data_IF_259773325660
#
_entry.id   IF_259773325660
#
_cell.length_a   1.000
_cell.length_b   1.000
_cell.length_c   1.000
_cell.angle_alpha   90.00
_cell.angle_beta   90.00
_cell.angle_gamma   90.00
#
_symmetry.space_group_name_H-M   'P 1'
#
loop_
_entity.id
_entity.type
_entity.pdbx_description
1 polymer ?
#
# COMPACT_ATOMS: atom_id res chain seq x y z
N UNK A 1 60.65 36.42 -29.80
CA UNK A 1 59.19 36.05 -29.97
C UNK A 1 58.90 34.69 -29.66
N UNK A 2 57.86 34.37 -28.68
CA UNK A 2 56.76 35.28 -28.61
C UNK A 2 55.88 34.14 -28.33
N UNK A 3 55.60 33.75 -27.50
CA UNK A 3 53.92 32.83 -27.55
C UNK A 3 53.70 31.55 -27.85
N UNK A 4 52.58 30.63 -27.20
CA UNK A 4 52.33 30.55 -25.85
C UNK A 4 51.93 29.26 -25.35
N UNK A 5 51.97 28.94 -24.16
CA UNK A 5 51.16 28.03 -23.58
C UNK A 5 50.27 26.99 -23.95
N UNK A 6 50.88 25.53 -23.20
CA UNK A 6 50.40 24.37 -23.53
C UNK A 6 49.71 24.13 -22.03
N UNK A 7 49.04 24.78 -21.57
CA UNK A 7 48.71 24.48 -20.20
C UNK A 7 46.80 25.11 -20.40
N UNK A 8 46.25 24.03 -21.37
CA UNK A 8 45.53 22.98 -20.15
C UNK A 8 44.42 21.54 -20.71
N UNK A 9 45.30 20.77 -20.36
CA UNK A 9 45.11 19.12 -20.46
C UNK A 9 44.78 18.55 -19.38
N UNK A 10 44.93 19.28 -18.23
CA UNK A 10 45.01 18.39 -16.62
C UNK A 10 43.90 18.64 -15.63
N UNK A 11 42.48 19.22 -16.95
CA UNK A 11 41.16 19.46 -16.32
C UNK A 11 40.23 18.80 -16.51
N UNK A 12 40.40 17.66 -17.24
CA UNK A 12 39.06 16.72 -17.18
C UNK A 12 39.04 15.29 -17.00
N UNK A 13 39.67 15.36 -15.90
CA UNK A 13 39.78 13.89 -15.15
C UNK A 13 39.02 14.52 -13.48
N UNK A 14 38.10 15.18 -13.37
CA UNK A 14 36.72 14.94 -12.61
C UNK A 14 35.98 13.80 -13.05
N UNK A 15 36.44 12.69 -12.97
CA UNK A 15 35.50 11.38 -13.01
C UNK A 15 34.46 12.20 -12.19
N UNK A 16 33.39 12.46 -12.53
CA UNK A 16 31.67 11.82 -11.87
C UNK A 16 31.78 10.70 -11.58
N UNK A 17 32.46 10.48 -10.53
CA UNK A 17 31.85 9.51 -9.58
C UNK A 17 30.49 10.04 -9.26
N UNK A 18 29.13 10.02 -10.01
CA UNK A 18 27.81 9.88 -8.77
C UNK A 18 28.30 9.26 -7.91
N UNK A 19 27.88 8.78 -7.26
CA UNK A 19 27.89 8.41 -5.77
C UNK A 19 27.53 7.21 -6.20
N UNK A 20 27.72 5.64 -6.37
CA UNK A 20 27.04 4.56 -6.34
C UNK A 20 25.77 4.70 -5.17
N UNK A 21 24.46 4.68 -5.69
CA UNK A 21 23.69 4.96 -4.76
C UNK A 21 23.47 3.95 -3.83
N UNK A 22 24.22 4.78 -2.44
CA UNK A 22 24.30 3.04 -1.32
C UNK A 22 23.02 2.70 -1.24
N UNK A 23 22.53 1.64 -1.83
CA UNK A 23 21.66 0.37 -1.45
C UNK A 23 21.40 0.66 -0.10
N UNK A 24 19.99 0.84 0.86
CA UNK A 24 19.63 0.73 2.02
C UNK A 24 19.87 -0.57 2.36
N UNK A 25 20.85 -1.39 3.80
CA UNK A 25 21.36 -2.29 4.16
C UNK A 25 20.11 -2.25 5.52
N UNK A 26 19.63 -3.33 5.44
CA UNK A 26 18.68 -4.36 6.78
C UNK A 26 18.74 -5.65 7.02
N UNK A 27 18.48 -5.99 8.26
CA UNK A 27 18.54 -7.36 8.38
C UNK A 27 17.19 -8.08 8.26
N UNK A 28 17.58 -8.86 7.87
CA UNK A 28 16.48 -10.03 7.08
C UNK A 28 16.32 -11.52 8.39
N UNK A 29 15.72 -11.51 8.80
CA UNK A 29 15.12 -12.23 9.85
C UNK A 29 13.65 -13.08 9.63
N UNK A 30 13.73 -13.94 9.68
CA UNK A 30 12.83 -15.26 9.07
C UNK A 30 12.23 -15.37 10.56
N UNK A 31 10.91 -16.15 10.99
CA UNK A 31 10.29 -17.07 11.95
C UNK A 31 11.30 -17.39 13.16
N UNK A 32 12.28 -18.09 12.28
CA UNK A 32 12.66 -18.93 13.01
C UNK A 32 14.28 -18.32 13.51
N UNK A 33 13.88 -17.31 13.47
CA UNK A 33 15.02 -16.39 14.19
C UNK A 33 16.74 -16.02 13.85
N UNK A 34 16.94 -16.50 12.52
CA UNK A 34 18.11 -16.83 11.71
C UNK A 34 17.67 -15.39 11.05
N UNK A 35 19.00 -14.77 11.50
CA UNK A 35 19.01 -13.15 10.83
C UNK A 35 20.43 -13.12 9.80
N UNK A 36 20.48 -12.63 8.60
CA UNK A 36 21.33 -11.94 8.05
C UNK A 36 21.13 -10.54 7.49
N UNK A 37 22.43 -9.69 6.44
CA UNK A 37 21.90 -8.81 6.06
C UNK A 37 21.16 -8.67 4.69
N UNK A 38 20.43 -7.82 4.45
CA UNK A 38 20.31 -7.81 2.84
C UNK A 38 20.39 -6.46 2.62
N UNK A 39 20.21 -6.46 1.04
CA UNK A 39 20.40 -4.98 0.13
C UNK A 39 19.28 -4.94 -0.08
N UNK A 40 19.02 -3.53 0.03
CA UNK A 40 17.06 -3.43 -0.08
C UNK A 40 16.93 -3.46 -1.83
N UNK A 41 16.10 -3.72 -2.70
CA UNK A 41 15.74 -3.42 -3.82
C UNK A 41 15.31 -2.36 -4.13
N UNK A 42 15.79 -1.31 -5.59
CA UNK A 42 14.96 -0.42 -5.94
C UNK A 42 13.62 0.01 -5.35
N UNK A 43 13.65 0.81 -4.72
CA UNK A 43 12.48 1.49 -4.15
C UNK A 43 12.11 1.13 -2.75
N UNK A 44 13.27 0.48 -2.21
CA UNK A 44 12.51 -0.04 -1.01
C UNK A 44 13.75 0.66 0.12
N UNK A 45 13.62 1.54 0.51
CA UNK A 45 13.88 2.84 1.07
C UNK A 45 13.54 2.48 2.80
N UNK A 46 13.12 1.90 3.25
CA UNK A 46 12.89 1.13 4.97
C UNK A 46 13.34 0.03 4.96
N UNK A 47 13.71 -0.03 6.44
CA UNK A 47 13.47 -1.10 6.83
C UNK A 47 12.35 -1.57 8.10
N UNK A 48 12.06 -2.59 7.96
CA UNK A 48 10.86 -2.85 8.93
C UNK A 48 11.63 -3.89 9.83
N UNK A 49 10.78 -3.72 10.99
CA UNK A 49 10.50 -5.36 12.41
C UNK A 49 8.90 -5.06 12.60
N UNK A 50 8.50 -6.89 12.21
CA UNK A 50 7.30 -6.82 12.39
C UNK A 50 7.23 -7.79 13.89
N UNK A 51 6.37 -7.73 14.79
CA UNK A 51 6.45 -8.61 15.81
C UNK A 51 5.25 -8.51 16.00
N UNK A 52 5.12 -9.95 16.31
CA UNK A 52 3.40 -10.92 16.67
C UNK A 52 3.84 -11.37 18.29
N UNK A 53 2.78 -11.08 19.21
CA UNK A 53 2.97 -11.41 20.42
C UNK A 53 1.73 -12.13 20.44
N UNK A 54 1.67 -13.48 21.01
CA UNK A 54 0.31 -13.89 21.37
C UNK A 54 0.20 -14.44 22.97
N UNK A 55 -0.53 -13.44 24.00
CA UNK A 55 -0.18 -13.61 25.76
C UNK A 55 -1.55 -14.83 25.82
N UNK A 56 -1.70 -15.82 26.34
CA UNK A 56 -2.57 -16.94 27.16
C UNK A 56 -1.75 -17.17 28.24
N UNK A 57 -2.92 -17.04 29.34
CA UNK A 57 -2.71 -17.26 30.56
C UNK A 57 -1.61 -17.89 31.17
N UNK A 58 -0.53 -16.09 30.93
CA UNK A 58 0.62 -16.06 31.30
C UNK A 58 1.65 -15.84 30.78
N UNK A 59 1.71 -16.91 29.66
CA UNK A 59 2.73 -17.47 28.47
C UNK A 59 2.41 -16.11 27.78
N UNK A 60 3.72 -15.91 27.33
CA UNK A 60 4.00 -15.44 25.83
C UNK A 60 4.61 -16.30 24.94
N UNK A 61 4.12 -15.53 23.94
CA UNK A 61 4.91 -16.16 22.34
C UNK A 61 5.16 -15.30 21.62
N UNK A 62 6.45 -14.57 21.41
CA UNK A 62 6.87 -13.71 20.14
C UNK A 62 6.89 -14.26 19.13
N UNK A 63 7.00 -13.69 17.70
CA UNK A 63 7.41 -13.64 16.65
C UNK A 63 8.01 -12.78 15.82
N UNK A 64 9.03 -12.32 15.58
CA UNK A 64 9.90 -11.15 15.14
C UNK A 64 9.97 -11.54 13.70
N UNK A 65 9.95 -11.15 12.57
CA UNK A 65 10.04 -10.72 11.70
C UNK A 65 10.92 -9.64 11.00
N UNK A 66 11.71 -9.57 9.99
CA UNK A 66 12.47 -8.18 9.67
C UNK A 66 13.08 -8.35 8.28
N UNK A 67 13.11 -6.93 7.48
CA UNK A 67 13.55 -6.95 6.24
C UNK A 67 13.42 -5.76 5.72
N UNK A 68 13.36 -5.49 4.23
CA UNK A 68 13.38 -4.12 3.78
C UNK A 68 11.44 -4.12 3.33
N UNK A 69 11.14 -2.63 3.02
CA UNK A 69 10.26 -2.11 2.79
C UNK A 69 9.96 -1.28 2.31
N UNK A 70 8.58 -1.13 1.72
CA UNK A 70 8.80 0.12 0.30
C UNK A 70 7.75 1.67 1.39
N UNK A 71 8.45 2.64 0.90
CA UNK A 71 7.95 3.69 1.37
C UNK A 71 6.11 3.80 1.96
N UNK A 72 5.83 3.29 1.40
CA UNK A 72 4.17 3.63 1.52
C UNK A 72 4.04 2.68 2.66
N UNK A 73 4.77 2.14 3.36
CA UNK A 73 4.67 1.67 4.67
C UNK A 73 4.59 2.47 6.02
N UNK A 74 3.60 2.33 7.11
CA UNK A 74 3.73 3.09 8.29
C UNK A 74 3.94 2.33 9.31
N UNK A 75 3.93 3.09 10.50
CA UNK A 75 4.27 2.45 12.15
C UNK A 75 2.82 2.35 12.43
N UNK A 76 2.54 0.70 13.19
CA UNK A 76 1.44 0.72 13.33
C UNK A 76 1.31 -0.35 14.63
N UNK A 77 0.10 -0.59 15.53
CA UNK A 77 -0.06 -1.38 16.40
C UNK A 77 -1.70 -1.46 16.14
N UNK A 78 -1.53 -2.40 16.77
CA UNK A 78 -3.16 -3.60 16.87
C UNK A 78 -2.82 -4.80 17.98
N UNK A 79 -3.88 -4.60 19.01
CA UNK A 79 -4.17 -5.66 20.05
C UNK A 79 -5.67 -5.91 19.79
N UNK A 80 -5.75 -7.54 19.80
CA UNK A 80 -7.32 -7.73 20.38
C UNK A 80 -7.49 -9.36 20.90
N UNK A 81 -8.33 -9.85 21.22
CA UNK A 81 -8.70 -10.78 21.65
C UNK A 81 -9.54 -11.45 20.57
N UNK A 82 -9.11 -12.98 20.69
CA UNK A 82 -9.34 -14.04 19.93
C UNK A 82 -9.43 -15.41 21.19
N UNK A 83 -10.64 -15.49 21.93
CA UNK A 83 -11.63 -16.65 22.87
C UNK A 83 -10.19 -16.09 24.37
N UNK A 84 -9.88 -16.89 24.95
CA UNK A 84 -8.67 -16.44 25.79
C UNK A 84 -7.41 -15.67 25.59
N UNK A 85 -6.65 -15.79 24.41
CA UNK A 85 -5.82 -15.30 23.89
C UNK A 85 -5.68 -13.55 23.34
N UNK A 86 -4.58 -13.09 24.13
CA UNK A 86 -4.43 -11.28 23.22
C UNK A 86 -3.26 -11.17 22.17
N UNK A 87 -3.67 -11.22 21.10
CA UNK A 87 -3.36 -10.86 20.00
C UNK A 87 -2.95 -9.62 19.91
N UNK A 88 -1.37 -9.31 20.07
CA UNK A 88 -0.63 -7.96 19.62
C UNK A 88 0.33 -7.79 18.32
N UNK A 89 -0.42 -6.93 17.09
CA UNK A 89 0.82 -6.79 16.10
C UNK A 89 1.18 -5.16 16.38
N UNK A 90 2.43 -5.39 16.22
CA UNK A 90 3.39 -4.08 16.17
C UNK A 90 4.16 -4.07 14.62
N UNK A 91 4.21 -2.85 13.94
CA UNK A 91 5.37 -2.60 12.62
C UNK A 91 6.40 -1.87 12.56
N UNK A 92 6.85 -1.61 12.63
CA UNK A 92 8.33 -0.30 12.99
C UNK A 92 9.09 -0.37 11.99
N UNK A 93 9.46 0.93 11.56
CA UNK A 93 10.04 1.28 10.31
C UNK A 93 10.94 2.54 10.99
N UNK A 94 12.21 2.39 10.13
CA UNK A 94 13.44 3.18 10.38
C UNK A 94 14.04 2.94 8.50
N UNK A 95 14.98 4.39 8.05
CA UNK A 95 15.33 4.54 6.50
C UNK A 95 16.81 4.54 7.11
N UNK A 96 18.11 3.95 7.66
CA UNK A 96 18.90 3.96 8.21
C UNK A 96 19.33 2.47 8.12
N UNK A 97 20.61 2.37 7.40
CA UNK A 97 21.53 0.96 7.10
C UNK A 97 21.73 0.50 8.79
N UNK A 98 20.95 -1.11 8.52
CA UNK A 98 21.01 -1.71 9.59
C UNK A 98 20.25 -1.56 11.02
N UNK A 99 18.96 -0.37 10.91
CA UNK A 99 18.45 0.24 11.69
C UNK A 99 17.56 -0.60 12.66
N UNK A 100 17.21 -1.40 11.96
CA UNK A 100 16.27 -3.10 12.63
C UNK A 100 17.22 -3.70 13.63
N UNK A 101 18.63 -3.65 13.23
CA UNK A 101 19.33 -4.86 14.08
C UNK A 101 18.96 -5.43 15.12
N UNK A 102 18.72 -6.32 15.09
CA UNK A 102 18.08 -7.07 16.78
C UNK A 102 19.18 -6.50 18.10
N UNK A 103 18.56 -5.56 19.14
CA UNK A 103 19.40 -5.19 20.00
C UNK A 103 19.59 -6.66 21.46
N UNK A 104 20.81 -6.62 21.49
CA UNK A 104 21.10 -8.19 22.38
C UNK A 104 20.85 -7.36 24.02
N UNK A 105 20.25 -8.47 24.52
CA UNK A 105 20.10 -8.71 26.03
C UNK A 105 18.83 -7.59 26.24
N UNK A 106 17.88 -7.29 24.95
CA UNK A 106 16.45 -6.93 25.73
C UNK A 106 15.87 -8.05 25.37
N UNK A 107 15.32 -8.64 26.58
CA UNK A 107 14.21 -9.43 27.07
C UNK A 107 12.86 -8.85 26.53
N UNK A 108 12.36 -9.19 25.83
CA UNK A 108 10.67 -8.98 26.07
C UNK A 108 9.95 -8.65 27.18
N UNK A 109 10.28 -7.83 28.04
CA UNK A 109 9.40 -7.89 29.09
C UNK A 109 8.05 -7.17 28.84
N UNK A 110 6.98 -7.85 28.68
CA UNK A 110 5.83 -7.20 28.90
C UNK A 110 5.49 -6.28 29.71
N UNK A 111 4.97 -5.21 29.34
CA UNK A 111 4.48 -4.16 30.56
C UNK A 111 4.15 -4.40 31.17
N UNK A 112 4.47 -4.98 32.55
CA UNK A 112 2.87 -4.84 33.38
C UNK A 112 2.54 -3.89 34.10
N UNK A 113 2.67 -3.17 32.90
CA UNK A 113 2.22 -1.26 33.23
C UNK A 113 0.23 -1.47 34.10
N UNK A 114 0.19 -1.50 35.31
CA UNK A 114 -1.22 -1.26 36.21
C UNK A 114 -1.62 -0.14 35.68
N UNK A 115 -1.44 0.80 34.33
CA UNK A 115 -1.85 2.15 34.49
C UNK A 115 -3.20 1.70 33.08
N UNK A 116 -4.48 1.92 33.91
CA UNK A 116 -5.46 2.04 33.15
C UNK A 116 -5.54 2.67 32.36
N UNK A 117 -5.32 3.09 30.64
CA UNK A 117 -5.63 3.80 29.62
C UNK A 117 -7.29 3.35 28.98
N UNK A 118 -7.25 3.36 27.53
CA UNK A 118 -8.61 3.45 27.25
C UNK A 118 -9.00 2.40 27.46
N UNK A 119 -9.87 2.42 27.67
CA UNK A 119 -10.72 0.41 27.51
C UNK A 119 -11.90 0.46 26.23
N UNK A 120 -11.65 -0.92 25.59
CA UNK A 120 -12.18 -0.89 24.36
C UNK A 120 -12.60 -2.30 24.10
N UNK A 121 -13.96 -2.10 23.53
CA UNK A 121 -14.15 -3.49 22.88
C UNK A 121 -13.54 -4.35 21.99
N UNK A 122 -13.68 -5.66 22.17
CA UNK A 122 -12.81 -6.55 21.07
C UNK A 122 -12.71 -8.22 20.97
N UNK A 123 -12.64 -8.24 19.73
CA UNK A 123 -13.34 -9.12 18.79
C UNK A 123 -12.46 -9.73 18.17
N UNK A 124 -12.55 -11.18 17.51
CA UNK A 124 -12.23 -11.24 15.98
C UNK A 124 -12.67 -12.20 15.32
N UNK A 125 -12.69 -12.73 14.01
CA UNK A 125 -13.39 -13.35 12.75
C UNK A 125 -12.80 -15.16 13.07
N UNK A 126 -11.81 -15.19 13.95
CA UNK A 126 -10.98 -16.57 13.72
C UNK A 126 -12.05 -17.67 14.81
N UNK A 127 -12.23 -16.73 16.09
CA UNK A 127 -13.39 -17.35 16.94
C UNK A 127 -14.83 -17.38 16.73
N UNK A 128 -14.82 -16.50 15.68
CA UNK A 128 -16.44 -16.03 15.47
C UNK A 128 -16.77 -15.34 16.66
N UNK A 129 -16.24 -14.36 17.41
CA UNK A 129 -16.51 -13.59 18.47
C UNK A 129 -17.56 -12.28 18.01
N UNK A 130 -17.20 -11.48 17.01
CA UNK A 130 -17.35 -10.41 16.33
C UNK A 130 -18.57 -10.70 16.06
N UNK A 131 -18.95 -11.87 14.96
CA UNK A 131 -20.04 -12.07 14.48
C UNK A 131 -21.27 -12.46 15.10
N UNK A 132 -20.88 -13.37 16.43
CA UNK A 132 -21.88 -13.77 17.36
C UNK A 132 -21.79 -12.74 18.72
N UNK A 133 -21.23 -11.28 18.13
CA UNK A 133 -21.78 -10.63 19.53
C UNK A 133 -20.88 -10.71 20.83
N UNK A 134 -19.92 -11.52 20.83
CA UNK A 134 -19.40 -12.31 22.17
C UNK A 134 -18.15 -11.17 22.50
N UNK A 135 -18.24 -9.87 22.08
CA UNK A 135 -17.36 -8.91 22.71
C UNK A 135 -16.43 -8.93 23.54
N UNK A 136 -15.78 -8.85 23.79
CA UNK A 136 -14.85 -8.67 24.82
C UNK A 136 -13.97 -7.39 25.72
N UNK A 137 -13.88 -6.89 26.66
CA UNK A 137 -13.13 -5.98 27.06
C UNK A 137 -11.52 -5.70 27.04
N UNK A 138 -10.97 -4.80 26.18
CA UNK A 138 -9.57 -4.92 26.26
C UNK A 138 -9.19 -3.48 26.72
N UNK A 139 -8.20 -3.50 27.61
CA UNK A 139 -7.44 -2.21 28.32
C UNK A 139 -6.64 -2.30 27.08
N UNK A 140 -6.25 -0.93 26.43
CA UNK A 140 -5.37 -0.34 25.88
C UNK A 140 -3.78 0.09 26.79
N UNK A 141 -2.86 -0.09 25.93
CA UNK A 141 -1.62 -0.18 26.63
C UNK A 141 -0.69 1.29 26.65
N UNK A 142 -0.88 1.48 25.38
CA UNK A 142 -0.28 3.05 25.20
C UNK A 142 -1.45 3.85 25.10
N UNK A 143 -1.23 5.16 25.63
CA UNK A 143 -1.58 6.15 25.81
C UNK A 143 -2.01 7.11 24.36
N UNK A 144 -0.72 6.56 23.34
CA UNK A 144 -1.52 6.67 22.26
C UNK A 144 -2.63 6.03 20.99
N UNK A 145 -2.61 4.76 21.72
CA UNK A 145 -4.06 3.40 21.34
C UNK A 145 -5.47 4.27 21.65
N UNK A 146 -5.78 3.95 20.52
CA UNK A 146 -7.77 4.75 20.08
C UNK A 146 -7.92 3.11 19.96
N UNK A 147 -9.46 2.85 20.29
CA UNK A 147 -10.48 1.73 20.15
C UNK A 147 -10.11 2.07 18.12
N UNK A 148 -10.52 0.79 17.96
CA UNK A 148 -10.37 0.47 16.29
C UNK A 148 -11.10 -0.35 16.05
N UNK A 149 -11.73 -0.50 14.79
CA UNK A 149 -12.46 -1.49 14.30
C UNK A 149 -12.71 -1.34 13.27
N UNK A 150 -11.19 -3.04 12.38
CA UNK A 150 -11.16 -2.90 11.20
C UNK A 150 -12.13 -4.13 10.24
N UNK A 151 -12.62 -4.02 9.28
CA UNK A 151 -13.51 -4.79 8.25
C UNK A 151 -12.50 -4.70 6.88
N UNK A 152 -12.01 -6.50 6.87
CA UNK A 152 -11.45 -6.42 5.79
C UNK A 152 -12.60 -8.08 4.70
N UNK A 153 -12.84 -7.61 3.73
CA UNK A 153 -13.35 -8.55 2.86
C UNK A 153 -13.29 -8.48 2.04
N UNK A 154 -12.65 -9.35 1.26
CA UNK A 154 -12.14 -9.96 -0.32
C UNK A 154 -12.56 -11.08 -0.59
N UNK A 155 -13.22 -10.90 -1.91
CA UNK A 155 -13.76 -12.30 -2.37
C UNK A 155 -12.90 -12.81 -3.34
N UNK A 156 -12.27 -12.22 -3.38
CA UNK A 156 -10.95 -12.94 -4.55
C UNK A 156 -10.17 -13.86 -3.68
N UNK A 157 -9.54 -15.02 -4.21
CA UNK A 157 -8.92 -16.11 -3.16
C UNK A 157 -7.16 -15.49 -3.02
N UNK A 158 -6.97 -15.03 -2.27
CA UNK A 158 -5.63 -13.86 -2.77
C UNK A 158 -5.01 -14.13 -1.52
N UNK A 159 -4.95 -14.41 -0.50
CA UNK A 159 -4.43 -14.33 0.56
C UNK A 159 -4.86 -15.13 1.85
N UNK A 160 -4.05 -15.89 2.67
CA UNK A 160 -4.16 -16.81 3.85
C UNK A 160 -5.11 -15.79 5.15
N UNK A 161 -6.53 -15.83 5.20
CA UNK A 161 -7.35 -15.55 6.22
C UNK A 161 -6.60 -14.79 7.01
N UNK A 162 -7.04 -13.34 6.40
CA UNK A 162 -6.88 -12.25 7.40
C UNK A 162 -8.44 -11.87 7.89
N UNK A 163 -8.28 -12.05 9.39
CA UNK A 163 -9.44 -11.64 10.20
C UNK A 163 -10.59 -10.87 9.30
N UNK A 164 -11.83 -11.12 9.01
CA UNK A 164 -12.74 -10.93 8.34
C UNK A 164 -13.22 -9.49 9.30
N UNK A 165 -13.34 -8.92 10.41
CA UNK A 165 -13.57 -8.60 11.23
C UNK A 165 -12.65 -8.28 12.52
N UNK A 166 -11.69 -7.39 13.13
CA UNK A 166 -11.49 -7.54 14.03
C UNK A 166 -11.57 -5.87 15.04
N UNK A 167 -12.01 -5.96 16.35
CA UNK A 167 -12.03 -5.09 17.23
C UNK A 167 -10.97 -4.84 18.34
N UNK A 168 -10.39 -3.89 18.82
CA UNK A 168 -9.40 -3.76 19.66
C UNK A 168 -8.83 -2.75 20.08
N UNK A 169 -7.45 -2.04 20.35
CA UNK A 169 -6.55 -1.44 20.47
C UNK A 169 -5.76 -0.85 19.70
N UNK A 170 -5.43 0.51 19.03
CA UNK A 170 -4.35 -0.28 18.36
C UNK A 170 -4.08 1.83 18.13
N UNK A 171 -2.82 1.80 17.12
CA UNK A 171 -2.47 3.52 16.14
C UNK A 171 -2.09 2.95 15.29
N UNK A 172 -3.20 2.97 13.95
CA UNK A 172 -3.00 2.55 12.76
C UNK A 172 -3.20 3.64 11.67
N UNK A 173 -2.22 3.79 10.64
CA UNK A 173 -2.71 4.95 9.97
C UNK A 173 -4.06 5.22 9.55
N UNK A 174 -4.62 6.53 8.83
CA UNK A 174 -5.80 6.88 9.20
C UNK A 174 -6.88 7.16 9.86
N UNK A 175 -6.07 6.66 11.27
CA UNK A 175 -6.73 7.35 12.38
C UNK A 175 -6.32 8.97 12.60
N UNK A 176 -7.72 9.50 13.22
CA UNK A 176 -8.75 9.73 13.40
C UNK A 176 -9.63 9.25 12.19
N UNK A 177 -10.24 8.41 12.32
CA UNK A 177 -10.68 8.07 10.91
C UNK A 177 -12.37 8.50 11.23
N UNK A 178 -13.46 7.52 10.11
CA UNK A 178 -13.19 6.80 9.40
C UNK A 178 -12.69 6.71 7.89
N UNK A 179 -11.86 5.61 7.36
CA UNK A 179 -11.16 5.53 6.25
C UNK A 179 -11.65 4.33 5.76
N UNK A 180 -11.82 4.34 4.70
CA UNK A 180 -12.43 2.98 3.65
C UNK A 180 -12.57 2.93 2.04
N UNK A 181 -12.78 1.87 1.70
CA UNK A 181 -12.91 1.31 0.41
C UNK A 181 -13.60 0.16 -0.25
N UNK A 182 -14.75 0.64 -0.99
CA UNK A 182 -15.36 -0.40 -1.37
C UNK A 182 -15.26 -1.13 -2.75
N UNK A 183 -15.31 -1.89 -3.52
CA UNK A 183 -15.75 -1.94 -4.95
C UNK A 183 -16.85 -3.72 -4.66
N UNK A 184 -17.19 -3.93 -6.05
CA UNK A 184 -17.63 -5.14 -6.32
C UNK A 184 -17.27 -6.27 -5.55
N UNK A 185 -15.80 -6.42 -5.11
CA UNK A 185 -15.13 -7.65 -4.76
C UNK A 185 -14.50 -7.39 -3.31
N UNK A 186 -14.80 -6.08 -3.09
CA UNK A 186 -13.69 -5.85 -1.80
C UNK A 186 -14.18 -5.06 -0.52
N UNK A 187 -14.39 -4.96 0.46
CA UNK A 187 -14.54 -3.76 1.47
C UNK A 187 -14.06 -3.80 2.22
N UNK A 188 -12.89 -2.42 2.40
CA UNK A 188 -12.21 -2.43 3.73
C UNK A 188 -12.37 -1.11 4.22
N UNK A 189 -12.58 -0.99 5.92
CA UNK A 189 -13.06 0.06 6.75
C UNK A 189 -11.97 -0.05 7.89
N UNK A 190 -11.86 0.91 8.55
CA UNK A 190 -11.16 1.41 9.63
C UNK A 190 -11.55 2.61 10.56
N UNK A 191 -12.69 2.43 11.24
CA UNK A 191 -12.77 3.35 12.35
C UNK A 191 -12.17 3.21 13.58
N UNK A 192 -11.77 4.61 14.10
CA UNK A 192 -10.96 4.53 15.23
C UNK A 192 -11.60 5.50 15.94
N UNK A 193 -11.84 5.73 17.24
CA UNK A 193 -12.50 6.58 18.53
C UNK A 193 -11.46 6.88 19.82
N UNK A 194 -12.12 7.62 20.22
CA UNK A 194 -10.96 7.52 21.63
C UNK A 194 -11.70 7.54 22.71
N UNK A 195 -12.57 7.31 23.15
CA UNK A 195 -13.70 7.52 24.40
C UNK A 195 -14.04 5.69 24.62
N UNK A 196 -14.29 5.34 25.70
CA UNK A 196 -14.13 4.03 26.46
C UNK A 196 -15.73 3.70 25.55
N UNK A 197 -14.47 1.99 24.82
CA UNK A 197 -15.72 1.28 24.72
C UNK A 197 -16.42 1.69 23.30
N UNK A 198 -16.15 2.84 22.77
CA UNK A 198 -16.82 3.44 21.57
C UNK A 198 -17.20 3.00 20.10
N UNK A 199 -15.48 1.45 19.81
CA UNK A 199 -16.14 0.75 18.95
C UNK A 199 -16.62 -0.64 19.11
N UNK A 200 -18.24 -0.43 19.98
CA UNK A 200 -18.66 -1.46 19.74
C UNK A 200 -20.43 -1.05 18.92
N UNK A 201 -20.85 -2.18 19.51
CA UNK A 201 -22.34 -1.82 18.51
C UNK A 201 -22.03 -3.74 17.57
N UNK A 202 -23.33 -3.65 16.51
CA UNK A 202 -22.91 -4.37 15.76
C UNK A 202 -21.86 -4.38 14.66
N UNK A 203 -21.69 -5.82 14.05
CA UNK A 203 -20.74 -5.84 13.01
C UNK A 203 -20.65 -4.62 11.63
N UNK A 204 -20.27 -4.46 11.50
CA UNK A 204 -20.30 -3.45 10.20
C UNK A 204 -19.70 -4.12 9.12
N UNK A 205 -21.10 -4.09 8.11
CA UNK A 205 -20.84 -4.34 6.73
C UNK A 205 -21.01 -3.48 5.77
N UNK A 206 -20.79 -3.54 4.83
CA UNK A 206 -20.91 -3.07 3.67
C UNK A 206 -22.65 -2.70 3.04
N UNK A 207 -23.35 -3.89 3.06
CA UNK A 207 -25.06 -3.61 3.16
C UNK A 207 -25.64 -3.11 4.14
N UNK A 208 -24.67 -2.83 4.71
CA UNK A 208 -26.00 -1.70 7.02
C UNK A 208 -25.63 -0.38 6.02
N UNK A 209 -24.41 0.45 5.67
CA UNK A 209 -24.45 1.37 5.09
C UNK A 209 -25.15 2.46 3.66
N UNK A 210 -25.68 2.92 4.35
CA UNK A 210 -26.52 3.72 3.42
C UNK A 210 -25.57 4.04 1.78
N UNK A 211 -26.81 3.93 0.90
CA UNK A 211 -26.40 4.53 -0.51
C UNK A 211 -26.44 6.25 -0.19
N UNK A 212 -25.13 6.73 -0.70
CA UNK A 212 -24.71 8.27 -0.98
C UNK A 212 -25.05 8.49 -2.16
N UNK A 213 -25.59 8.09 -3.28
CA UNK A 213 -25.75 8.41 -4.28
C UNK A 213 -24.61 8.48 -5.73
N UNK A 214 -23.60 8.37 -5.15
CA UNK A 214 -22.61 8.49 -5.90
C UNK A 214 -22.36 6.46 -6.75
N UNK A 215 -21.99 7.04 -7.86
CA UNK A 215 -21.89 5.69 -8.33
C UNK A 215 -20.49 5.92 -9.08
N UNK A 216 -19.65 4.55 -9.07
CA UNK A 216 -17.96 4.55 -9.53
C UNK A 216 -17.84 3.39 -10.50
N UNK A 217 -17.19 3.40 -11.34
CA UNK A 217 -16.49 2.23 -11.90
C UNK A 217 -15.75 1.22 -10.42
N UNK A 218 -15.94 0.32 -11.14
CA UNK A 218 -15.35 -1.12 -10.33
C UNK A 218 -14.73 -1.82 -10.84
N UNK A 219 -13.55 -2.61 -10.69
CA UNK A 219 -12.64 -3.46 -11.15
C UNK A 219 -11.45 -3.93 -10.22
N UNK A 220 -10.22 -4.97 -10.49
CA UNK A 220 -9.66 -5.54 -9.57
C UNK A 220 -9.02 -6.33 -10.83
N UNK A 221 -7.55 -6.09 -10.92
CA UNK A 221 -6.61 -7.05 -11.93
C UNK A 221 -6.07 -5.99 -12.77
N UNK A 222 -5.51 -6.51 -14.03
CA UNK A 222 -4.66 -5.28 -14.55
C UNK A 222 -5.84 -4.99 -15.96
N UNK A 223 -5.10 -4.44 -17.23
CA UNK A 223 -5.82 -3.82 -18.17
C UNK A 223 -6.56 -4.95 -18.97
N UNK A 224 -6.12 -5.85 -18.89
CA UNK A 224 -6.67 -6.85 -20.11
C UNK A 224 -7.14 -7.84 -19.09
N UNK A 225 -7.39 -8.46 -17.95
CA UNK A 225 -8.46 -9.25 -16.78
C UNK A 225 -8.59 -8.44 -15.84
N UNK A 226 -9.53 -8.60 -15.57
CA UNK A 226 -10.48 -8.19 -14.36
C UNK A 226 -10.93 -6.36 -14.45
N UNK A 227 -9.42 -5.91 -15.11
CA UNK A 227 -10.00 -4.22 -15.43
C UNK A 227 -9.84 -3.98 -16.53
N UNK A 228 -10.29 -5.12 -17.88
CA UNK A 228 -10.53 -4.57 -18.89
C UNK A 228 -12.37 -3.92 -19.12
N UNK A 229 -12.48 -3.57 -20.68
CA UNK A 229 -13.29 -2.72 -21.18
C UNK A 229 -14.83 -3.35 -21.17
N UNK A 230 -14.50 -4.68 -20.75
CA UNK A 230 -15.97 -5.32 -21.08
C UNK A 230 -15.95 -6.46 -19.55
N UNK A 231 -15.45 -6.71 -18.12
CA UNK A 231 -15.06 -6.08 -16.59
C UNK A 231 -15.21 -5.45 -15.93
N UNK A 232 -14.98 -4.46 -16.22
CA UNK A 232 -15.41 -2.69 -15.91
C UNK A 232 -16.96 -2.71 -15.51
N UNK A 233 -17.52 -2.25 -14.09
CA UNK A 233 -18.55 -2.55 -13.76
C UNK A 233 -18.83 -1.34 -13.00
N UNK A 234 -19.87 -0.27 -13.22
CA UNK A 234 -20.10 0.38 -12.27
C UNK A 234 -21.07 -0.21 -10.93
N UNK A 235 -20.95 0.16 -9.77
CA UNK A 235 -20.96 0.42 -8.25
C UNK A 235 -21.59 1.61 -7.86
N UNK A 236 -22.42 1.27 -6.72
CA UNK A 236 -23.12 1.82 -6.10
C UNK A 236 -22.63 2.40 -4.87
N UNK A 237 -21.86 3.51 -4.72
CA UNK A 237 -21.27 4.37 -3.35
C UNK A 237 -22.18 3.79 -1.89
N UNK A 238 -21.60 3.41 -0.80
CA UNK A 238 -22.32 3.71 0.15
C UNK A 238 -21.19 4.40 1.33
N UNK A 239 -22.18 4.76 2.54
CA UNK A 239 -21.39 5.09 3.81
C UNK A 239 -20.64 6.43 3.42
N UNK A 240 -19.55 6.90 4.01
CA UNK A 240 -18.67 7.47 4.02
C UNK A 240 -17.85 8.02 2.37
N UNK A 241 -18.10 6.87 1.94
CA UNK A 241 -17.08 6.27 0.71
C UNK A 241 -17.67 6.96 -0.66
N UNK A 242 -17.44 8.75 -0.58
CA UNK A 242 -17.52 9.53 -1.54
C UNK A 242 -17.05 10.03 -2.75
N UNK A 243 -15.49 9.23 -3.00
CA UNK A 243 -14.99 9.33 -4.12
C UNK A 243 -14.61 8.16 -4.27
N UNK A 244 -14.97 7.96 -5.85
CA UNK A 244 -14.38 7.54 -7.29
C UNK A 244 -12.79 7.25 -7.39
N UNK A 245 -12.74 6.28 -6.83
CA UNK A 245 -11.00 5.79 -6.94
C UNK A 245 -10.73 4.94 -8.34
N UNK A 246 -9.15 5.06 -8.36
CA UNK A 246 -8.41 4.49 -9.54
C UNK A 246 -6.98 4.93 -8.86
N UNK A 247 -6.64 3.17 -8.26
CA UNK A 247 -5.56 3.11 -7.98
C UNK A 247 -4.59 2.07 -9.50
N UNK A 248 -3.02 2.43 -9.39
CA UNK A 248 -2.61 1.79 -9.99
C UNK A 248 -1.43 1.06 -9.14
N UNK A 249 -0.43 -0.24 -9.51
CA UNK A 249 0.74 -0.11 -9.05
C UNK A 249 1.55 -1.53 -9.47
N UNK A 250 2.49 -2.06 -8.99
CA UNK A 250 3.12 -3.58 -8.73
C UNK A 250 2.89 -4.63 -8.22
N UNK A 251 1.95 -5.61 -8.02
CA UNK A 251 1.73 -6.38 -7.00
C UNK A 251 2.99 -7.50 -6.82
N UNK A 252 3.37 -7.67 -5.45
CA UNK A 252 4.47 -9.08 -5.40
C UNK A 252 4.59 -10.31 -5.86
N UNK A 253 3.01 -10.66 -6.73
CA UNK A 253 3.56 -11.95 -7.69
C UNK A 253 3.91 -11.69 -8.86
N UNK A 254 4.44 -10.69 -9.61
CA UNK A 254 4.41 -10.26 -10.74
C UNK A 254 4.34 -9.65 -11.79
N UNK A 255 2.69 -9.38 -11.41
CA UNK A 255 2.23 -8.55 -12.73
C UNK A 255 2.44 -7.06 -12.62
N UNK A 256 3.24 -7.00 -13.94
CA UNK A 256 3.80 -5.68 -14.00
C UNK A 256 2.83 -4.32 -13.67
N UNK A 257 1.45 -4.38 -13.85
CA UNK A 257 0.56 -3.40 -13.45
C UNK A 257 -0.80 -3.76 -13.02
N UNK A 258 -1.26 -3.82 -11.73
CA UNK A 258 -2.05 -3.86 -10.99
C UNK A 258 -3.04 -2.77 -11.21
N UNK A 259 -4.04 -2.98 -11.37
CA UNK A 259 -5.56 -1.77 -11.16
C UNK A 259 -6.21 -1.83 -10.27
N UNK A 260 -7.03 -1.10 -9.41
CA UNK A 260 -8.32 -1.13 -8.90
C UNK A 260 -8.74 0.01 -9.15
N UNK A 261 -10.15 -0.03 -8.65
CA UNK A 261 -11.13 0.85 -8.93
C UNK A 261 -12.78 0.77 -8.12
N UNK A 262 -12.96 1.98 -7.36
CA UNK A 262 -13.87 1.81 -6.65
C UNK A 262 -14.51 3.02 -5.80
N UNK A 263 -15.01 3.10 -4.56
CA UNK A 263 -15.80 4.14 -3.70
C UNK A 263 -14.93 3.87 -2.97
N UNK A 264 -14.51 5.24 -2.39
CA UNK A 264 -13.16 5.51 -1.46
C UNK A 264 -13.88 6.41 -0.46
N UNK A 265 -13.20 6.63 0.78
CA UNK A 265 -13.21 7.78 1.52
C UNK A 265 -12.30 9.37 1.18
N UNK A 266 -11.88 10.50 1.37
CA UNK A 266 -10.37 11.01 1.12
C UNK A 266 -9.76 11.06 1.69
N UNK A 267 -9.93 10.22 2.99
CA UNK A 267 -9.13 9.59 3.77
C UNK A 267 -7.95 8.55 2.94
N UNK A 268 -9.18 7.80 2.35
CA UNK A 268 -8.31 6.88 2.16
C UNK A 268 -7.59 7.46 0.40
N UNK A 269 -7.97 8.23 -0.15
CA UNK A 269 -7.32 8.70 -1.62
C UNK A 269 -5.71 9.28 -1.14
N UNK A 270 -6.14 9.91 0.04
CA UNK A 270 -4.72 10.54 0.58
C UNK A 270 -3.70 9.48 1.03
N UNK A 271 -4.06 8.31 1.64
CA UNK A 271 -3.37 7.99 2.87
C UNK A 271 -2.84 6.43 1.44
N UNK A 272 -1.66 5.59 1.67
CA UNK A 272 -0.99 4.69 1.64
C UNK A 272 -1.88 3.44 1.60
N UNK A 273 -3.34 3.63 2.44
CA UNK A 273 -4.31 2.28 2.89
C UNK A 273 -3.93 1.09 1.69
N UNK A 274 -4.05 1.71 0.09
CA UNK A 274 -4.58 1.04 -0.88
C UNK A 274 -3.14 0.17 -1.11
N UNK A 275 -1.80 0.30 -0.80
CA UNK A 275 -1.07 -0.33 -0.77
C UNK A 275 -0.97 -1.22 0.04
N UNK A 276 -1.47 -1.30 1.47
CA UNK A 276 -1.72 -1.92 2.16
C UNK A 276 -2.74 -3.20 2.01
N UNK A 277 -3.59 -2.46 1.85
CA UNK A 277 -5.34 -3.64 1.40
C UNK A 277 -4.94 -4.31 0.41
N UNK A 278 -4.25 -3.84 -0.87
CA UNK A 278 -3.90 -4.82 -2.27
C UNK A 278 -2.53 -5.26 -2.08
N UNK A 279 -1.81 -5.01 -1.18
CA UNK A 279 -0.18 -5.33 -1.12
C UNK A 279 0.37 -4.66 -2.51
N UNK A 280 0.36 -3.40 -2.66
CA UNK A 280 0.76 -3.12 -3.71
C UNK A 280 2.53 -1.73 -3.49
N UNK A 281 2.66 -1.59 -4.38
CA UNK A 281 4.28 -0.61 -4.47
C UNK A 281 4.11 0.09 -5.64
N UNK A 282 4.41 0.77 -5.53
CA UNK A 282 4.63 1.87 -6.72
C UNK A 282 3.49 2.57 -7.04
N UNK A 283 2.70 2.82 -5.93
CA UNK A 283 1.66 3.66 -6.08
C UNK A 283 1.35 4.68 -6.90
N UNK A 284 0.52 4.97 -7.50
CA UNK A 284 -0.67 6.05 -8.10
C UNK A 284 -1.72 6.02 -8.33
N UNK A 285 -2.18 7.09 -7.06
CA UNK A 285 -3.79 6.91 -6.57
C UNK A 285 -4.02 8.38 -7.37
N UNK A 286 -5.28 8.32 -7.74
CA UNK A 286 -6.57 9.28 -8.65
C UNK A 286 -7.82 8.91 -7.85
N UNK A 287 -8.25 10.02 -7.08
CA UNK A 287 -9.81 10.18 -7.04
C UNK A 287 -10.30 11.90 -7.62
N UNK A 288 -11.61 11.29 -7.72
CA UNK A 288 -12.17 12.48 -8.52
C UNK A 288 -13.58 12.29 -7.50
N UNK A 289 -14.64 13.35 -8.09
CA UNK A 289 -16.11 13.63 -7.37
C UNK A 289 -17.16 13.69 -8.85
N UNK A 290 -17.82 12.74 -8.70
CA UNK A 290 -19.11 12.66 -9.49
C UNK A 290 -19.05 11.77 -9.85
N UNK A 291 -20.20 11.20 -11.04
CA UNK A 291 -20.55 10.00 -11.34
C UNK A 291 -20.02 9.52 -12.31
N UNK A 292 -19.36 8.23 -12.19
CA UNK A 292 -18.67 7.79 -13.10
C UNK A 292 -17.26 8.16 -13.54
N UNK A 293 -16.64 9.69 -12.63
CA UNK A 293 -15.49 9.99 -12.83
C UNK A 293 -14.19 8.86 -13.37
N UNK A 294 -13.58 8.24 -12.53
CA UNK A 294 -13.22 6.77 -12.41
C UNK A 294 -13.37 5.90 -13.76
N UNK A 295 -13.44 6.86 -14.91
CA UNK A 295 -13.53 5.84 -16.12
C UNK A 295 -12.74 5.63 -16.39
N UNK A 296 -12.16 4.35 -17.58
CA UNK A 296 -11.07 4.10 -17.73
C UNK A 296 -10.77 5.17 -19.46
N UNK A 297 -10.17 6.16 -19.34
CA UNK A 297 -9.80 7.14 -20.33
C UNK A 297 -9.27 5.38 -21.68
N UNK A 298 -9.74 5.52 -22.61
CA UNK A 298 -8.99 5.21 -23.71
C UNK A 298 -7.89 6.30 -24.72
N UNK A 299 -7.11 5.56 -24.33
CA UNK A 299 -5.39 6.30 -24.60
C UNK A 299 -5.59 7.07 -25.18
N UNK A 300 -5.95 8.55 -24.74
CA UNK A 300 -5.38 9.90 -25.08
C UNK A 300 -4.19 10.05 -24.78
N UNK A 301 -3.00 9.98 -25.32
CA UNK A 301 -1.86 10.89 -24.63
C UNK A 301 -1.72 12.05 -23.98
N UNK A 302 -1.45 12.07 -22.98
CA UNK A 302 -1.46 13.70 -22.46
C UNK A 302 -1.24 14.74 -23.46
N UNK A 303 -2.03 15.32 -24.27
CA UNK A 303 -1.91 16.79 -24.69
C UNK A 303 -0.73 17.62 -23.89
N UNK A 304 0.52 17.57 -23.72
CA UNK A 304 1.69 18.36 -23.96
C UNK A 304 1.11 20.03 -23.99
N UNK A 305 1.17 20.88 -23.34
CA UNK A 305 0.54 22.13 -23.52
C UNK A 305 0.32 22.82 -24.54
N UNK A 306 -0.84 23.12 -25.17
CA UNK A 306 -0.97 24.17 -26.42
C UNK A 306 -0.33 25.39 -25.80
N UNK A 307 0.70 25.75 -26.30
CA UNK A 307 1.45 26.83 -26.42
C UNK A 307 0.98 27.58 -27.63
N UNK A 308 0.53 28.86 -27.74
CA UNK A 308 -0.01 29.82 -28.74
C UNK A 308 0.55 29.92 -30.36
N UNK A 309 -0.22 29.75 -31.03
CA UNK A 309 0.13 30.14 -32.36
C UNK A 309 1.02 30.69 -32.91
N UNK A 310 1.64 30.95 -33.93
CA UNK A 310 1.92 31.42 -35.23
C UNK A 310 1.10 31.03 -36.72
N UNK A 311 0.77 32.35 -37.27
CA UNK A 311 -0.21 32.11 -38.28
C UNK A 311 0.80 31.24 -39.56
N UNK A 312 -0.33 31.13 -40.34
CA UNK A 312 0.58 30.11 -41.65
C UNK A 312 1.28 31.29 -42.76
N UNK A 313 2.25 30.46 -43.57
CA UNK A 313 2.86 31.21 -44.39
C UNK A 313 3.53 29.82 -45.58
N UNK A 314 2.30 29.84 -46.85
CA UNK A 314 3.11 28.94 -47.49
C UNK A 314 4.01 28.84 -48.18
N UNK A 315 4.61 27.85 -49.06
CA UNK A 315 5.60 27.39 -49.64
C UNK A 315 7.30 28.01 -50.09
N UNK A 316 7.74 26.59 -50.16
CA UNK A 316 8.65 26.03 -51.39
C UNK A 316 9.10 24.51 -51.45
N UNK A 317 9.14 23.78 -52.68
CA UNK A 317 9.29 22.88 -53.06
C UNK A 317 10.97 23.25 -53.49
N UNK A 318 11.91 21.85 -53.07
CA UNK A 318 12.60 21.92 -53.83
C UNK A 318 13.59 20.47 -53.79
N UNK A 319 13.83 19.87 -54.93
CA UNK A 319 14.39 18.15 -54.72
C UNK A 319 15.62 18.09 -54.65
N UNK A 320 16.32 16.68 -54.30
CA UNK A 320 17.30 16.04 -54.77
C UNK A 320 17.23 14.45 -54.02
N UNK A 321 17.45 13.97 -55.44
CA UNK A 321 17.03 12.50 -55.84
C UNK A 321 17.98 11.46 -55.71
N UNK A 322 18.04 10.11 -55.45
CA UNK A 322 18.99 8.97 -55.28
C UNK A 322 20.35 9.14 -55.08
N UNK A 323 21.03 7.43 -54.17
CA UNK A 323 20.71 6.25 -55.66
C UNK A 323 20.53 5.10 -54.54
N UNK A 324 20.14 3.93 -54.99
CA UNK A 324 20.10 2.48 -54.76
C UNK A 324 20.89 1.51 -53.49
N UNK A 325 20.55 0.77 -52.80
CA UNK A 325 20.81 -0.44 -52.98
C UNK A 325 19.95 -1.79 -51.93
N UNK A 326 18.97 -2.57 -52.63
CA UNK A 326 18.57 -4.09 -52.49
C UNK A 326 19.29 -4.98 -53.01
N UNK A 327 19.83 -5.94 -52.28
CA UNK A 327 20.00 -7.10 -52.38
C UNK A 327 20.60 -7.96 -51.00
N UNK A 328 20.01 -9.00 -50.38
CA UNK A 328 19.40 -10.72 -51.25
C UNK A 328 18.26 -10.50 -50.15
N UNK A 329 17.15 -11.78 -50.58
CA UNK A 329 17.35 -12.27 -51.50
C UNK A 329 17.48 -13.71 -50.53
N UNK A 330 16.48 -14.75 -49.84
CA UNK A 330 16.78 -15.76 -49.37
C UNK A 330 15.16 -16.37 -49.11
N UNK A 331 14.42 -16.87 -49.24
CA UNK A 331 13.33 -17.75 -48.91
C UNK A 331 13.73 -19.24 -49.04
N UNK A 332 13.36 -20.28 -48.10
CA UNK A 332 13.00 -21.62 -48.38
C UNK A 332 14.05 -22.42 -48.09
N UNK A 333 12.75 -23.37 -47.32
CA UNK A 333 12.80 -24.91 -46.57
C UNK A 333 13.74 -25.84 -46.12
N UNK A 334 13.09 -26.30 -44.88
CA UNK A 334 13.85 -28.08 -44.79
C UNK A 334 12.47 -27.85 -43.58
N UNK A 335 11.34 -29.05 -43.61
CA UNK A 335 10.93 -29.90 -44.57
C UNK A 335 9.51 -30.12 -44.32
#
# INVERSE_FOLDING_TARGET
MGRPGLLPLLLLSLQTCIPASWSLQCMLCGRIGKCQVEECASGQDLCRTTIMRIWEGGEELEVVERGCAHPEKSNRTMSYRTGMQIITLTETLCGTDLCNRPTPGRTSTFPRIRSRYLECVSCASSDLSCERGRDQSLQCRSPTEQCVEVVTHQSLEGSPRDEHHTRGCGNLPGCPGPTGFHNNHTFHFLRCCNTTKCNGGPVLELQNLPLNGLQCYSCEGNSTHGCSSEEIALTACQGPMNQCLKATGTNGLGNPSYTVRGCATSSWCQSLHVAEAFSLTHLNVSCCTGNGCNHPVLGHQPRMGGASQPGPAHLSLMATLLITARLWGGTVLWT
#
